data_IF_110319829265
#
_entry.id   IF_110319829265
#
_cell.length_a   1.000
_cell.length_b   1.000
_cell.length_c   1.000
_cell.angle_alpha   90.00
_cell.angle_beta   90.00
_cell.angle_gamma   90.00
#
_symmetry.space_group_name_H-M   'P 1'
#
loop_
_entity.id
_entity.type
_entity.pdbx_description
1 polymer ?
#
# COMPACT_ATOMS: atom_id res chain seq x y z
N UNK A 1 -10.12 2.89 -29.85
CA UNK A 1 -10.13 3.70 -28.80
C UNK A 1 -11.14 3.94 -28.30
N UNK A 2 -11.98 4.52 -28.37
CA UNK A 2 -13.18 5.11 -27.21
C UNK A 2 -13.76 4.07 -26.53
N UNK A 3 -13.81 2.92 -26.77
CA UNK A 3 -14.72 1.76 -25.96
C UNK A 3 -12.97 1.45 -25.12
N UNK A 4 -12.58 1.37 -25.25
CA UNK A 4 -10.94 1.02 -24.26
C UNK A 4 -11.33 2.19 -23.53
N UNK A 5 -11.13 3.81 -23.60
CA UNK A 5 -11.45 4.37 -22.70
C UNK A 5 -12.32 4.40 -21.89
N UNK A 6 -13.75 4.14 -22.37
CA UNK A 6 -15.20 4.36 -21.97
C UNK A 6 -14.99 3.09 -20.70
N UNK A 7 -14.73 2.11 -20.96
CA UNK A 7 -14.41 0.97 -20.08
C UNK A 7 -13.38 0.96 -19.29
N UNK A 8 -12.59 2.08 -19.34
CA UNK A 8 -11.48 2.52 -18.03
C UNK A 8 -12.07 3.46 -17.29
N UNK A 9 -12.54 4.50 -18.04
CA UNK A 9 -13.38 5.45 -16.83
C UNK A 9 -14.49 4.85 -16.30
N UNK A 10 -15.42 3.87 -16.29
CA UNK A 10 -16.04 2.69 -15.72
C UNK A 10 -15.35 2.67 -14.57
N UNK A 11 -14.45 1.79 -15.04
CA UNK A 11 -13.77 0.84 -13.91
C UNK A 11 -13.05 2.25 -13.12
N UNK A 12 -12.69 3.03 -13.49
CA UNK A 12 -12.16 4.26 -12.34
C UNK A 12 -13.18 4.92 -11.67
N UNK A 13 -14.33 5.12 -11.98
CA UNK A 13 -15.31 5.23 -11.07
C UNK A 13 -16.43 4.00 -10.23
N UNK A 14 -15.75 3.18 -10.66
CA UNK A 14 -16.01 1.92 -9.84
C UNK A 14 -15.00 1.43 -8.46
N UNK A 15 -13.39 1.84 -9.04
CA UNK A 15 -12.45 1.84 -7.90
C UNK A 15 -12.68 3.32 -6.70
N UNK A 16 -12.85 4.29 -7.59
CA UNK A 16 -13.26 5.43 -6.76
C UNK A 16 -14.66 5.53 -5.73
N UNK A 17 -15.64 4.53 -6.51
CA UNK A 17 -17.03 4.25 -5.32
C UNK A 17 -16.58 3.06 -4.21
N UNK A 18 -15.75 2.57 -4.81
CA UNK A 18 -15.69 1.69 -3.86
C UNK A 18 -14.51 1.86 -2.21
N UNK A 19 -13.44 2.98 -3.10
CA UNK A 19 -12.65 3.72 -2.27
C UNK A 19 -13.34 4.74 -1.05
N UNK A 20 -14.35 5.34 -1.47
CA UNK A 20 -15.57 6.18 -0.45
C UNK A 20 -16.18 4.79 0.50
N UNK A 21 -16.68 4.20 0.04
CA UNK A 21 -17.02 3.25 0.99
C UNK A 21 -16.43 2.34 2.00
N UNK A 22 -14.71 2.09 1.22
CA UNK A 22 -13.87 1.26 2.25
C UNK A 22 -13.32 2.85 2.94
N UNK A 23 -13.36 4.14 2.70
CA UNK A 23 -13.11 5.46 3.86
C UNK A 23 -14.35 5.56 4.61
N UNK A 24 -15.68 5.22 4.49
CA UNK A 24 -16.66 5.04 5.50
C UNK A 24 -16.32 4.05 6.49
N UNK A 25 -16.22 2.91 5.98
CA UNK A 25 -15.72 1.83 6.54
C UNK A 25 -14.70 2.13 7.76
N UNK A 26 -13.82 2.11 7.37
CA UNK A 26 -12.51 2.41 8.02
C UNK A 26 -12.89 3.74 9.49
N UNK A 27 -13.50 4.68 8.93
CA UNK A 27 -14.55 5.61 9.40
C UNK A 27 -14.80 5.19 10.93
N UNK A 28 -16.02 4.16 10.68
CA UNK A 28 -16.62 3.56 11.55
C UNK A 28 -15.87 2.74 12.61
N UNK A 29 -14.69 1.97 11.51
CA UNK A 29 -13.85 1.23 12.70
C UNK A 29 -12.92 1.95 13.36
N UNK A 30 -12.73 2.96 12.91
CA UNK A 30 -11.53 3.37 14.04
C UNK A 30 -12.91 4.25 15.45
N UNK A 31 -13.63 4.38 15.11
CA UNK A 31 -15.07 5.21 16.15
C UNK A 31 -15.23 4.02 17.03
N UNK A 32 -15.23 2.71 16.93
CA UNK A 32 -15.94 0.96 17.17
C UNK A 32 -14.63 0.67 17.69
N UNK A 33 -13.07 1.42 17.70
CA UNK A 33 -11.98 0.87 18.13
C UNK A 33 -11.94 -0.81 17.37
N UNK A 34 -11.81 -0.78 15.97
CA UNK A 34 -12.00 -2.52 15.54
C UNK A 34 -10.70 -2.47 14.91
N UNK A 35 -9.87 -4.09 14.65
CA UNK A 35 -8.91 -4.21 14.14
C UNK A 35 -9.00 -4.27 12.65
N UNK A 36 -10.20 -3.76 11.97
CA UNK A 36 -10.33 -3.93 10.65
C UNK A 36 -9.99 -2.43 10.33
N UNK A 37 -9.97 -1.40 11.22
CA UNK A 37 -9.14 -0.26 10.48
C UNK A 37 -7.91 -0.42 10.44
N UNK A 38 -7.03 -1.29 10.88
CA UNK A 38 -5.70 -1.45 10.78
C UNK A 38 -5.59 -2.08 9.79
N UNK A 39 -6.73 -2.95 9.35
CA UNK A 39 -6.47 -4.15 7.93
C UNK A 39 -6.50 -3.06 6.64
N UNK A 40 -7.82 -1.67 6.77
CA UNK A 40 -7.83 -1.03 5.84
C UNK A 40 -6.49 -0.65 5.40
N UNK A 41 -5.94 -0.03 6.59
CA UNK A 41 -4.75 1.15 6.79
C UNK A 41 -3.59 0.10 5.66
N UNK A 42 -3.76 -1.08 6.09
CA UNK A 42 -2.51 -1.86 5.25
C UNK A 42 -2.82 -2.27 3.65
N UNK A 43 -4.66 -2.45 3.54
CA UNK A 43 -4.89 -2.47 2.32
C UNK A 43 -4.35 -1.13 1.49
N UNK A 44 -4.64 0.27 2.17
CA UNK A 44 -4.62 1.43 1.19
C UNK A 44 -2.73 1.56 1.10
N UNK A 45 -1.88 0.73 1.94
CA UNK A 45 -0.53 1.12 1.76
C UNK A 45 -0.25 0.36 1.07
N UNK A 46 -0.92 -0.73 0.59
CA UNK A 46 -0.50 -2.20 -0.52
C UNK A 46 -1.07 -1.36 -2.06
N UNK A 47 -1.88 -0.63 -1.98
CA UNK A 47 -2.56 0.25 -3.08
C UNK A 47 -1.95 1.19 -3.62
N UNK A 48 -0.95 2.02 -2.35
CA UNK A 48 -0.46 2.84 -2.62
C UNK A 48 0.82 2.13 -3.56
N UNK A 49 1.02 1.54 -2.72
CA UNK A 49 2.83 0.56 -3.29
C UNK A 49 2.21 0.34 -5.25
N UNK A 50 1.39 0.00 -5.42
CA UNK A 50 0.91 -0.45 -6.63
C UNK A 50 0.69 0.85 -7.23
N UNK A 51 0.04 1.42 -6.94
CA UNK A 51 0.15 2.87 -7.80
C UNK A 51 1.72 3.41 -7.62
N UNK A 52 2.60 3.34 -6.94
CA UNK A 52 4.19 3.72 -7.40
C UNK A 52 5.00 2.37 -8.28
N UNK A 53 3.99 1.76 -8.77
CA UNK A 53 5.05 0.35 -9.28
C UNK A 53 5.52 -0.52 -8.68
N UNK A 54 5.26 -0.71 -7.41
CA UNK A 54 4.80 -1.94 -6.39
C UNK A 54 4.31 -3.13 -6.57
N UNK A 55 4.19 -3.90 -6.02
CA UNK A 55 3.18 -5.54 -6.05
C UNK A 55 1.74 -4.87 -5.27
N UNK A 56 0.70 -5.22 -5.80
CA UNK A 56 -0.25 -5.64 -4.99
C UNK A 56 -0.91 -6.13 -3.89
N UNK A 57 0.20 -7.13 -3.57
CA UNK A 57 0.81 -7.84 -2.12
C UNK A 57 1.73 -7.50 -1.66
N UNK A 58 1.91 -6.20 -1.98
CA UNK A 58 3.79 -6.00 -0.97
C UNK A 58 3.20 -4.39 -0.42
N UNK A 59 3.53 -4.11 0.61
CA UNK A 59 3.35 -2.56 1.24
C UNK A 59 4.75 -1.95 1.14
N UNK A 60 4.27 -0.29 1.27
CA UNK A 60 5.75 0.34 0.85
C UNK A 60 6.61 -0.15 1.88
N UNK A 61 6.16 -0.08 3.17
CA UNK A 61 7.96 -0.02 4.27
C UNK A 61 8.12 -1.64 3.74
N UNK A 62 7.77 -2.74 3.10
CA UNK A 62 8.31 -4.40 2.97
C UNK A 62 9.27 -4.06 1.79
N UNK A 63 8.75 -2.87 0.41
CA UNK A 63 9.55 -2.38 -0.31
C UNK A 63 10.59 -1.77 -0.14
N UNK A 64 10.58 -0.97 0.46
CA UNK A 64 11.62 0.30 0.92
C UNK A 64 12.60 -0.39 1.87
N UNK A 65 12.82 -1.58 2.88
CA UNK A 65 13.60 -2.48 3.56
C UNK A 65 14.22 -3.08 2.63
N UNK A 66 13.89 -3.71 1.19
CA UNK A 66 14.26 -4.59 0.40
C UNK A 66 15.33 -3.63 -0.53
N UNK A 67 14.96 -2.36 -0.91
CA UNK A 67 15.70 -1.11 -1.33
C UNK A 67 16.48 -0.56 -0.75
N UNK A 68 16.28 -0.51 0.70
CA UNK A 68 17.33 -0.33 1.57
C UNK A 68 18.62 -1.35 1.80
N UNK A 69 18.32 -3.03 1.63
CA UNK A 69 19.14 -3.71 1.76
C UNK A 69 20.00 -3.76 0.25
N UNK A 70 19.18 -3.23 -0.74
CA UNK A 70 20.05 -2.97 -2.18
C UNK A 70 20.66 -1.76 -2.17
N UNK A 71 20.59 -0.90 -1.69
CA UNK A 71 21.75 0.48 -1.09
C UNK A 71 20.75 1.45 -2.21
N UNK A 72 19.85 0.79 -2.16
CA UNK A 72 18.75 2.48 -3.03
C UNK A 72 18.61 3.64 -1.83
N UNK A 73 18.81 4.79 -2.42
CA UNK A 73 18.66 6.04 -1.04
C UNK A 73 16.93 6.04 -1.09
N UNK A 74 15.70 5.96 -2.03
CA UNK A 74 15.01 6.35 -1.73
C UNK A 74 14.21 5.66 -0.17
N UNK A 75 15.10 3.95 -0.50
CA UNK A 75 14.51 3.15 0.65
C UNK A 75 15.21 3.74 1.67
N UNK A 76 16.26 4.00 1.39
CA UNK A 76 16.89 4.45 3.31
C UNK A 76 16.23 5.51 3.59
N UNK A 77 15.61 6.74 2.73
CA UNK A 77 15.22 7.77 3.31
C UNK A 77 14.06 7.70 4.05
N UNK A 78 13.01 6.76 3.04
CA UNK A 78 11.58 6.11 3.87
C UNK A 78 12.08 5.47 5.00
N UNK A 79 13.05 4.58 5.09
CA UNK A 79 12.94 3.77 6.27
C UNK A 79 14.03 4.41 7.34
N UNK A 80 14.76 5.28 7.03
CA UNK A 80 14.92 6.44 8.32
C UNK A 80 14.32 7.25 8.57
N UNK A 81 13.07 7.91 8.08
CA UNK A 81 11.59 8.15 8.26
C UNK A 81 10.90 7.38 9.31
N UNK A 82 10.67 6.32 8.78
CA UNK A 82 9.29 5.24 9.88
C UNK A 82 10.27 4.75 10.81
N UNK A 83 11.74 4.88 11.17
CA UNK A 83 12.53 4.65 12.73
C UNK A 83 12.36 5.54 13.05
N UNK A 84 11.74 6.47 13.17
CA UNK A 84 11.49 7.57 14.08
C UNK A 84 9.85 7.15 15.12
N UNK A 85 9.68 6.83 14.36
CA UNK A 85 7.90 6.11 14.67
C UNK A 85 8.27 4.48 15.47
N UNK A 86 8.91 3.79 14.59
CA UNK A 86 9.04 2.44 15.06
C UNK A 86 10.54 2.09 15.14
N UNK A 87 11.50 1.71 15.48
CA UNK A 87 13.02 1.20 15.16
C UNK A 87 12.68 0.14 14.13
N UNK A 88 13.64 0.20 13.43
CA UNK A 88 13.85 -0.66 12.51
C UNK A 88 12.38 -1.57 11.94
N UNK A 89 11.69 -0.50 11.73
CA UNK A 89 10.02 -0.52 11.23
C UNK A 89 10.05 -1.72 9.94
N UNK A 90 11.05 -0.65 8.42
CA UNK A 90 10.98 -1.36 7.71
C UNK A 90 11.69 -3.20 7.51
N UNK A 91 12.52 -2.81 8.35
CA UNK A 91 13.24 -4.20 8.50
C UNK A 91 12.67 -5.48 8.83
N UNK A 92 11.59 -5.06 9.63
CA UNK A 92 10.83 -5.99 10.52
C UNK A 92 9.40 -6.42 10.03
N UNK A 93 9.00 -5.52 8.83
CA UNK A 93 8.03 -5.75 7.63
C UNK A 93 9.02 -5.85 6.29
N UNK A 94 9.81 -6.57 6.12
CA UNK A 94 10.49 -7.04 4.82
C UNK A 94 9.11 -8.61 4.43
N UNK A 95 8.62 -8.45 3.52
CA UNK A 95 7.67 -9.66 3.24
C UNK A 95 8.21 -10.09 2.04
N UNK A 96 8.90 -11.58 2.40
CA UNK A 96 10.54 -11.81 1.45
C UNK A 96 9.64 -13.19 0.72
N UNK A 97 8.75 -13.38 0.52
CA UNK A 97 7.93 -14.18 -0.50
C UNK A 97 6.72 -12.80 -1.28
N UNK A 98 6.99 -11.64 -1.06
CA UNK A 98 5.81 -10.48 -1.79
C UNK A 98 6.74 -9.94 -2.74
N UNK A 99 5.88 -8.77 -3.66
CA UNK A 99 6.81 -8.04 -4.79
C UNK A 99 7.75 -9.28 -5.73
N UNK A 100 7.26 -10.15 -6.26
CA UNK A 100 8.01 -11.30 -6.65
C UNK A 100 6.41 -10.68 -8.06
N UNK A 101 6.89 -10.40 -9.08
CA UNK A 101 5.87 -10.18 -10.52
C UNK A 101 5.44 -11.45 -10.70
N UNK A 102 4.01 -12.21 -10.51
CA UNK A 102 3.70 -12.84 -11.32
C UNK A 102 4.16 -12.57 -12.64
N UNK A 103 4.54 -13.95 -12.94
CA UNK A 103 4.75 -13.93 -14.43
C UNK A 103 3.52 -14.36 -15.37
#
# INVERSE_FOLDING_TARGET
MVKRIALGMVLLLLCAFVTLVALCWMFLAVLGNSTRAWRLAVSFDQLANTAFGGSEDETISSRAGKATRQGKRWGCLLCGLLNRFEPDHCEKNIEADEGKMSA
#
